data_IF_837758902294
#
_entry.id   IF_837758902294
#
_cell.length_a   1.000
_cell.length_b   1.000
_cell.length_c   1.000
_cell.angle_alpha   90.00
_cell.angle_beta   90.00
_cell.angle_gamma   90.00
#
_symmetry.space_group_name_H-M   'P 1'
#
loop_
_entity.id
_entity.type
_entity.pdbx_description
1 polymer ?
#
# COMPACT_ATOMS: atom_id res chain seq x y z
N UNK A 1 -8.88 -23.64 -25.58
CA UNK A 1 -8.15 -23.41 -24.72
C UNK A 1 -8.18 -22.19 -23.80
N UNK A 2 -8.58 -22.26 -22.72
CA UNK A 2 -9.00 -20.73 -21.79
C UNK A 2 -7.91 -20.84 -20.76
N UNK A 3 -6.38 -20.10 -21.49
CA UNK A 3 -5.94 -19.36 -20.31
C UNK A 3 -5.95 -18.84 -19.09
N UNK A 4 -5.48 -20.31 -18.28
CA UNK A 4 -5.69 -19.80 -16.86
C UNK A 4 -4.96 -18.74 -16.47
N UNK A 5 -5.17 -17.72 -16.23
CA UNK A 5 -4.18 -16.69 -16.18
C UNK A 5 -3.65 -16.72 -14.37
N UNK A 6 -2.70 -17.55 -14.90
CA UNK A 6 -2.17 -17.16 -13.02
C UNK A 6 -1.87 -16.32 -12.05
N UNK A 7 -3.40 -15.82 -11.52
CA UNK A 7 -3.57 -14.97 -10.99
C UNK A 7 -2.54 -14.67 -9.84
N UNK A 8 -2.51 -13.38 -10.18
CA UNK A 8 -0.67 -12.62 -8.70
C UNK A 8 -1.05 -13.27 -7.69
N UNK A 9 0.25 -13.82 -7.11
CA UNK A 9 0.33 -14.06 -5.74
C UNK A 9 0.34 -12.43 -4.73
N UNK A 10 -1.02 -13.23 -3.61
CA UNK A 10 -1.62 -11.49 -2.56
C UNK A 10 0.31 -11.55 -1.91
N UNK A 11 0.21 -10.34 -1.68
CA UNK A 11 1.26 -9.54 -0.94
C UNK A 11 0.27 -8.73 0.32
N UNK A 12 0.37 -8.65 1.51
CA UNK A 12 0.04 -7.39 2.04
C UNK A 12 1.23 -6.70 2.73
N UNK A 13 1.40 -5.45 2.53
CA UNK A 13 2.58 -4.53 2.85
C UNK A 13 1.50 -3.64 4.04
N UNK A 14 2.72 -3.81 5.76
CA UNK A 14 2.15 -2.71 6.60
C UNK A 14 3.24 -2.14 7.02
N UNK A 15 2.49 -0.69 7.57
CA UNK A 15 3.71 0.16 8.23
C UNK A 15 2.75 0.79 8.93
N UNK A 16 2.78 0.93 9.90
CA UNK A 16 2.42 1.46 11.14
C UNK A 16 1.87 3.18 11.07
N UNK A 17 3.20 3.85 10.20
CA UNK A 17 2.30 5.04 10.15
C UNK A 17 3.33 6.04 9.28
N UNK A 18 2.50 6.60 8.15
CA UNK A 18 3.15 7.64 7.38
C UNK A 18 3.05 8.74 7.25
N UNK A 19 2.88 9.39 8.95
CA UNK A 19 2.31 11.08 9.26
C UNK A 19 3.93 11.61 9.27
N UNK A 20 5.47 10.92 9.53
CA UNK A 20 6.18 11.56 9.16
C UNK A 20 7.02 10.72 8.49
N UNK A 21 6.86 11.46 7.71
CA UNK A 21 7.83 11.05 5.61
C UNK A 21 9.15 10.74 6.26
N UNK A 22 9.61 9.83 6.41
CA UNK A 22 11.01 9.89 6.51
C UNK A 22 11.71 8.38 5.19
N UNK A 23 13.00 8.18 5.30
CA UNK A 23 13.18 7.46 4.57
C UNK A 23 12.91 6.24 3.76
N UNK A 24 12.56 5.67 4.98
CA UNK A 24 11.69 4.16 4.51
C UNK A 24 10.21 4.04 4.24
N UNK A 25 10.00 5.12 4.62
CA UNK A 25 8.52 5.32 3.84
C UNK A 25 8.17 5.86 2.94
N UNK A 26 9.42 6.79 2.33
CA UNK A 26 9.92 7.06 0.85
C UNK A 26 9.77 5.81 0.20
N UNK A 27 11.17 5.29 0.59
CA UNK A 27 11.83 4.06 -0.29
C UNK A 27 10.45 2.80 -0.85
N UNK A 28 9.67 2.84 0.57
CA UNK A 28 8.13 1.80 0.36
C UNK A 28 7.56 2.31 -0.29
N UNK A 29 6.86 3.47 -0.43
CA UNK A 29 5.99 4.33 -2.00
C UNK A 29 6.52 4.25 -3.56
N UNK A 30 7.65 4.13 -3.07
CA UNK A 30 8.58 3.93 -4.34
C UNK A 30 9.01 2.90 -5.11
N UNK A 31 8.92 1.91 -4.17
CA UNK A 31 8.51 0.20 -4.63
C UNK A 31 7.55 -0.68 -4.47
N UNK A 32 6.50 0.31 -3.73
CA UNK A 32 5.12 -0.33 -4.24
C UNK A 32 4.72 -0.51 -5.52
N UNK A 33 4.86 0.78 -6.84
CA UNK A 33 4.24 0.06 -8.02
C UNK A 33 4.99 -1.02 -8.88
N UNK A 34 6.49 -1.52 -8.24
CA UNK A 34 7.07 -2.40 -8.96
C UNK A 34 6.45 -3.90 -7.95
N UNK A 35 6.31 -3.60 -7.16
CA UNK A 35 5.78 -5.16 -6.09
C UNK A 35 4.37 -5.00 -6.41
N UNK A 36 3.50 -4.00 -7.04
CA UNK A 36 1.80 -4.10 -7.62
C UNK A 36 2.14 -4.68 -9.11
N UNK A 37 3.57 -4.84 -9.49
CA UNK A 37 3.62 -5.66 -11.11
C UNK A 37 3.46 -7.09 -11.14
N UNK A 38 3.93 -7.68 -9.81
CA UNK A 38 4.90 -9.06 -9.25
C UNK A 38 3.49 -9.69 -8.64
N UNK A 39 2.85 -8.78 -7.74
CA UNK A 39 1.84 -9.15 -7.01
C UNK A 39 0.35 -8.30 -6.76
N UNK A 40 -0.57 -9.42 -6.45
CA UNK A 40 -1.75 -8.49 -5.97
C UNK A 40 -1.38 -7.82 -4.52
N UNK A 41 -1.17 -6.49 -4.29
CA UNK A 41 -0.39 -6.04 -3.62
C UNK A 41 -1.92 -5.33 -3.03
N UNK A 42 -1.74 -5.24 -1.65
CA UNK A 42 -2.48 -4.13 -0.44
C UNK A 42 -1.72 -4.00 0.41
N UNK A 43 -1.75 -2.17 0.49
CA UNK A 43 -1.36 -1.27 1.72
C UNK A 43 -1.66 -1.31 3.10
N UNK A 44 -1.59 -2.09 3.96
CA UNK A 44 -2.16 -1.43 5.49
C UNK A 44 -1.28 -0.25 6.47
N UNK A 45 -2.00 0.71 6.75
CA UNK A 45 -1.50 1.87 7.74
C UNK A 45 -2.21 2.61 8.59
N UNK A 46 -2.42 2.53 9.83
CA UNK A 46 -2.72 2.98 10.64
C UNK A 46 -2.64 4.77 10.44
N UNK A 47 -1.70 5.43 10.08
CA UNK A 47 -1.98 6.87 9.86
C UNK A 47 -1.15 6.65 8.22
N UNK A 48 -2.33 6.54 6.87
CA UNK A 48 -2.01 7.55 5.60
C UNK A 48 -1.72 8.66 5.42
N UNK A 49 -0.62 9.30 4.88
CA UNK A 49 -0.17 10.81 3.80
C UNK A 49 -1.29 10.30 3.27
N UNK A 50 -1.10 11.82 2.60
CA UNK A 50 -2.12 12.21 1.49
C UNK A 50 -1.16 11.70 0.33
N UNK A 51 0.34 11.64 0.39
CA UNK A 51 1.32 11.38 -1.04
C UNK A 51 0.90 9.85 -1.15
N UNK A 52 1.21 8.83 0.10
CA UNK A 52 0.69 7.51 -0.42
C UNK A 52 -1.35 7.09 -0.17
N UNK A 53 -1.84 8.14 -0.08
CA UNK A 53 -3.30 7.68 -0.36
C UNK A 53 -3.73 8.31 -2.11
N UNK A 54 -2.75 8.99 -2.49
CA UNK A 54 -2.50 9.92 -4.14
C UNK A 54 -2.20 8.29 -4.75
N UNK A 55 -1.05 7.39 -4.38
CA UNK A 55 -0.34 7.03 -4.68
C UNK A 55 -0.72 5.42 -5.27
N UNK A 56 -1.33 5.31 -3.91
CA UNK A 56 -2.36 3.98 -3.58
C UNK A 56 -3.92 4.14 -4.74
N UNK A 57 -4.17 5.07 -4.75
CA UNK A 57 -5.46 5.48 -6.28
C UNK A 57 -4.76 5.45 -7.53
N UNK A 58 -3.48 5.96 -7.72
CA UNK A 58 -3.18 6.00 -9.13
C UNK A 58 -2.85 4.37 -9.81
N UNK A 59 -2.29 3.89 -8.53
CA UNK A 59 -1.60 2.64 -8.84
C UNK A 59 -2.56 1.14 -8.51
N UNK A 60 -3.89 1.62 -7.99
CA UNK A 60 -5.03 0.56 -8.02
C UNK A 60 -4.77 -0.17 -6.80
N UNK A 61 -3.86 0.13 -5.84
CA UNK A 61 -3.65 -0.54 -4.55
C UNK A 61 -4.57 -0.72 -3.39
N UNK A 62 -5.09 -1.18 -2.73
CA UNK A 62 -6.42 -1.07 -2.26
C UNK A 62 -5.49 -0.74 -0.45
N UNK A 63 -6.30 0.30 -0.33
CA UNK A 63 -5.49 0.74 1.35
C UNK A 63 -6.68 0.43 2.29
N UNK A 64 -6.36 -0.13 3.52
CA UNK A 64 -6.49 -0.20 4.47
C UNK A 64 -5.81 0.50 5.74
N UNK A 65 -6.59 1.35 5.96
CA UNK A 65 -6.68 2.03 7.32
C UNK A 65 -7.86 2.24 7.61
N UNK A 66 -7.81 2.65 9.31
CA UNK A 66 -8.91 3.13 10.15
C UNK A 66 -9.67 4.22 9.65
N UNK A 67 -11.35 4.09 9.73
CA UNK A 67 -12.28 5.22 9.00
C UNK A 67 -11.71 6.45 10.05
N UNK A 68 -11.55 6.50 11.59
CA UNK A 68 -11.01 7.18 12.28
C UNK A 68 -9.76 7.64 12.52
N UNK A 69 -8.85 8.11 12.47
CA UNK A 69 -6.92 9.02 13.26
C UNK A 69 -7.62 7.91 14.51
N UNK A 70 -5.95 6.89 14.32
CA UNK A 70 -5.46 6.76 16.22
C UNK A 70 -5.01 7.79 16.43
N UNK A 71 -5.64 7.69 17.86
CA UNK A 71 -5.66 9.06 18.61
C UNK A 71 -4.54 8.12 19.51
N UNK A 72 -3.23 8.83 19.91
CA UNK A 72 -2.39 8.42 21.09
C UNK A 72 -3.12 8.12 22.40
N UNK A 73 -3.26 7.21 22.99
CA UNK A 73 -3.93 7.41 24.49
C UNK A 73 -3.15 7.98 25.44
#
# INVERSE_FOLDING_TARGET
MSTESAEMPPLLVAKGSFQVMGGAERDLMRVLPSLNQIFSVQMATIHPSQELRSLCKLENIPLICPAQAWENP
#
